data_IF_322001042783
#
_entry.id   IF_322001042783
#
_cell.length_a   1.000
_cell.length_b   1.000
_cell.length_c   1.000
_cell.angle_alpha   90.00
_cell.angle_beta   90.00
_cell.angle_gamma   90.00
#
_symmetry.space_group_name_H-M   'P 1'
#
loop_
_entity.id
_entity.type
_entity.pdbx_description
1 polymer ?
#
# COMPACT_ATOMS: atom_id res chain seq x y z
N UNK A 1 2.11 16.05 18.35
CA UNK A 1 2.50 15.22 17.50
C UNK A 1 1.81 14.15 16.94
N UNK A 2 1.84 14.93 15.57
CA UNK A 2 0.20 14.53 14.64
C UNK A 2 0.22 12.76 14.57
N UNK A 3 -0.81 12.26 14.72
CA UNK A 3 -0.07 10.75 14.30
C UNK A 3 -0.20 10.16 13.05
N UNK A 4 0.69 9.27 12.75
CA UNK A 4 1.10 8.84 11.31
C UNK A 4 0.19 8.95 10.44
N UNK A 5 -1.45 9.37 10.53
CA UNK A 5 -2.86 9.35 9.92
C UNK A 5 -3.37 10.72 10.00
N UNK A 6 -2.50 11.38 10.47
CA UNK A 6 -3.36 12.98 10.66
C UNK A 6 -2.86 13.88 9.43
N UNK A 7 -3.93 14.34 8.44
CA UNK A 7 -3.89 14.90 7.88
C UNK A 7 -3.65 15.99 7.94
N UNK A 8 -2.42 17.05 7.49
CA UNK A 8 -1.81 17.98 7.81
C UNK A 8 -2.17 19.33 6.97
N UNK A 9 -2.75 20.24 7.61
CA UNK A 9 -2.98 21.45 7.05
C UNK A 9 -2.31 22.09 5.81
N UNK A 10 -2.73 22.23 4.26
CA UNK A 10 -1.97 22.59 3.18
C UNK A 10 -1.40 23.68 3.27
N UNK A 11 -1.96 24.58 3.75
CA UNK A 11 -1.33 26.09 4.57
C UNK A 11 -0.13 26.08 5.30
N UNK A 12 0.43 24.74 6.29
CA UNK A 12 1.42 24.96 7.18
C UNK A 12 2.94 24.90 6.58
N UNK A 13 3.58 25.74 6.91
CA UNK A 13 5.13 25.65 6.57
C UNK A 13 5.70 24.33 6.50
N UNK A 14 6.79 23.92 5.93
CA UNK A 14 7.79 22.48 5.52
C UNK A 14 8.46 23.33 6.82
N UNK A 15 8.88 22.29 8.00
CA UNK A 15 9.68 22.51 8.94
C UNK A 15 10.94 22.52 8.20
N UNK A 16 12.33 22.78 8.58
CA UNK A 16 13.72 22.44 8.01
C UNK A 16 14.11 21.05 7.79
N UNK A 17 13.71 20.60 8.75
CA UNK A 17 13.68 18.83 8.98
C UNK A 17 13.20 18.34 7.81
N UNK A 18 11.72 18.58 7.63
CA UNK A 18 10.65 18.26 6.50
C UNK A 18 11.25 18.53 4.81
N UNK A 19 11.82 19.91 5.22
CA UNK A 19 12.87 20.07 3.65
C UNK A 19 14.42 19.18 3.28
N UNK A 20 14.60 18.35 4.40
CA UNK A 20 15.38 17.70 4.33
C UNK A 20 16.11 16.90 3.06
N UNK A 21 16.22 16.41 2.16
CA UNK A 21 16.18 15.71 1.07
C UNK A 21 15.27 16.12 0.03
N UNK A 22 14.13 17.17 0.10
CA UNK A 22 13.49 17.31 -1.18
C UNK A 22 14.23 18.40 -2.34
N UNK A 23 13.87 18.29 -3.57
CA UNK A 23 14.51 18.56 -4.31
C UNK A 23 14.06 20.15 -4.79
N UNK A 24 13.11 20.36 -5.03
CA UNK A 24 12.29 21.43 -5.16
C UNK A 24 12.32 22.58 -4.55
N UNK A 25 13.26 23.38 -4.63
CA UNK A 25 13.60 24.22 -3.43
C UNK A 25 13.16 25.44 -2.92
N UNK A 26 11.81 25.94 -3.82
CA UNK A 26 10.64 26.63 -4.11
C UNK A 26 9.89 26.73 -2.99
N UNK A 27 9.49 25.16 -3.21
CA UNK A 27 8.24 24.70 -2.02
C UNK A 27 8.30 24.88 -0.25
N UNK A 28 7.48 25.15 0.08
CA UNK A 28 7.59 25.39 1.29
C UNK A 28 6.40 25.24 2.58
N UNK A 29 5.27 25.12 1.48
CA UNK A 29 4.07 24.83 2.02
C UNK A 29 3.69 23.24 1.97
N UNK A 30 2.75 22.78 2.73
CA UNK A 30 2.25 21.11 2.80
C UNK A 30 1.50 20.79 1.34
N UNK A 31 1.01 22.12 1.31
CA UNK A 31 -0.09 22.04 -0.44
C UNK A 31 0.55 21.80 -1.41
N UNK A 32 1.88 22.72 -1.30
CA UNK A 32 2.69 22.83 -2.60
C UNK A 32 3.44 21.14 -2.67
N UNK A 33 4.03 21.11 -1.68
CA UNK A 33 4.28 19.58 -1.49
C UNK A 33 3.11 18.45 -2.32
N UNK A 34 2.24 18.19 -1.30
CA UNK A 34 1.40 17.08 -1.93
C UNK A 34 0.94 17.04 -3.16
N UNK A 35 0.79 18.61 -4.16
CA UNK A 35 0.50 18.34 -5.29
C UNK A 35 1.55 18.64 -5.94
N UNK A 36 2.24 18.83 -6.39
CA UNK A 36 3.53 17.77 -6.60
C UNK A 36 4.27 16.30 -6.41
N UNK A 37 4.19 15.95 -5.55
CA UNK A 37 3.78 14.34 -5.52
C UNK A 37 3.01 13.54 -5.87
N UNK A 38 1.75 14.46 -6.17
CA UNK A 38 0.55 14.28 -6.11
C UNK A 38 0.43 13.58 -8.28
N UNK A 39 1.33 14.99 -8.53
CA UNK A 39 1.49 14.90 -10.13
C UNK A 39 2.27 13.77 -10.08
N UNK A 40 3.51 14.11 -9.67
CA UNK A 40 4.52 12.36 -9.98
C UNK A 40 3.76 11.07 -9.84
N UNK A 41 3.08 10.81 -8.57
CA UNK A 41 1.80 9.80 -8.73
C UNK A 41 1.74 9.38 -9.87
N UNK A 42 0.78 10.16 -10.20
CA UNK A 42 -0.21 10.25 -11.56
C UNK A 42 0.73 9.64 -12.78
N UNK A 43 2.23 10.53 -13.07
CA UNK A 43 2.85 10.14 -14.10
C UNK A 43 3.18 8.66 -14.11
N UNK A 44 3.72 8.28 -12.34
CA UNK A 44 4.21 6.94 -12.12
C UNK A 44 3.05 5.75 -12.24
N UNK A 45 1.53 6.17 -12.04
CA UNK A 45 0.47 5.44 -12.27
C UNK A 45 0.32 5.03 -13.86
N UNK A 46 0.42 6.00 -14.67
CA UNK A 46 0.33 6.05 -15.84
C UNK A 46 1.24 4.72 -16.82
N UNK A 47 2.57 5.26 -16.24
CA UNK A 47 3.45 4.02 -16.45
C UNK A 47 3.68 2.95 -16.30
N UNK A 48 2.96 2.86 -14.88
CA UNK A 48 2.60 1.24 -14.36
C UNK A 48 2.04 0.67 -15.01
N UNK A 49 0.94 1.06 -15.80
CA UNK A 49 -0.16 0.50 -15.83
C UNK A 49 -0.38 0.23 -17.71
N UNK A 50 0.50 0.89 -18.12
CA UNK A 50 0.99 0.67 -19.64
C UNK A 50 1.07 -0.86 -20.15
N UNK A 51 1.18 -1.44 -18.93
CA UNK A 51 1.69 -2.94 -19.90
C UNK A 51 1.65 -3.42 -18.30
N UNK A 52 1.78 -5.08 -18.05
CA UNK A 52 1.94 -5.83 -16.89
C UNK A 52 3.45 -6.00 -16.25
N UNK A 53 3.23 -5.76 -15.33
CA UNK A 53 4.47 -5.65 -14.50
C UNK A 53 4.47 -6.98 -13.30
N UNK A 54 6.05 -7.28 -13.47
CA UNK A 54 5.88 -8.26 -12.38
C UNK A 54 6.46 -7.37 -10.73
N UNK A 55 5.23 -6.88 -9.98
CA UNK A 55 4.97 -6.47 -8.89
C UNK A 55 5.55 -7.08 -7.51
N UNK A 56 5.85 -8.37 -7.70
CA UNK A 56 6.58 -9.07 -6.65
C UNK A 56 8.06 -9.63 -6.89
N UNK A 57 8.23 -8.39 -7.13
CA UNK A 57 9.76 -8.29 -7.36
C UNK A 57 10.41 -7.05 -6.32
N UNK A 58 11.18 -7.03 -6.16
CA UNK A 58 11.69 -6.48 -4.67
C UNK A 58 12.47 -5.11 -5.31
N UNK A 59 12.81 -5.14 -6.90
CA UNK A 59 13.68 -4.25 -7.27
C UNK A 59 12.84 -3.19 -8.43
N UNK A 60 11.55 -4.24 -8.32
CA UNK A 60 10.11 -3.40 -9.08
C UNK A 60 9.61 -2.59 -7.97
N UNK A 61 9.77 -3.18 -7.22
CA UNK A 61 8.86 -2.20 -6.15
C UNK A 61 9.62 -0.98 -5.63
N UNK A 62 10.84 -0.76 -5.28
CA UNK A 62 11.73 0.28 -5.49
C UNK A 62 11.60 1.13 -6.42
N UNK A 63 11.88 0.49 -7.62
CA UNK A 63 11.85 1.00 -9.02
C UNK A 63 10.21 2.09 -8.97
N UNK A 64 9.69 1.55 -8.59
CA UNK A 64 7.61 2.29 -8.34
C UNK A 64 7.81 3.24 -7.49
N UNK A 65 8.35 3.03 -6.24
CA UNK A 65 8.90 4.07 -5.74
C UNK A 65 9.64 5.19 -6.15
N UNK A 66 10.65 4.58 -6.84
CA UNK A 66 11.17 5.89 -6.98
C UNK A 66 10.78 6.73 -8.19
N UNK A 67 10.30 6.30 -9.20
CA UNK A 67 9.30 6.67 -10.21
C UNK A 67 8.28 7.60 -9.55
N UNK A 68 7.34 7.08 -8.06
CA UNK A 68 6.71 8.10 -7.46
C UNK A 68 7.12 9.38 -7.01
N UNK A 69 8.64 9.47 -6.87
CA UNK A 69 8.91 10.33 -6.40
C UNK A 69 10.08 11.29 -6.51
N UNK A 70 10.74 10.47 -7.44
CA UNK A 70 12.08 11.21 -8.14
C UNK A 70 12.24 12.45 -8.35
N UNK A 71 11.67 13.22 -8.77
CA UNK A 71 11.18 14.71 -9.02
C UNK A 71 11.19 15.47 -7.72
N UNK A 72 10.63 14.99 -6.55
CA UNK A 72 10.30 15.52 -5.45
C UNK A 72 11.16 15.32 -4.46
N UNK A 73 11.59 13.99 -3.80
CA UNK A 73 12.31 13.70 -2.85
C UNK A 73 13.66 12.70 -3.56
N UNK A 74 15.19 12.93 -3.07
CA UNK A 74 16.30 12.32 -3.29
C UNK A 74 16.48 11.17 -3.45
N UNK A 75 15.90 10.47 -1.68
CA UNK A 75 15.90 9.53 -1.53
C UNK A 75 15.05 8.38 -1.79
N UNK A 76 13.98 9.13 -3.02
CA UNK A 76 13.27 7.91 -3.43
C UNK A 76 13.61 6.39 -4.27
N UNK A 77 13.27 5.61 -3.98
CA UNK A 77 13.38 4.06 -4.05
C UNK A 77 14.29 3.80 -2.83
N UNK A 78 14.82 4.02 -2.18
CA UNK A 78 15.51 4.04 -0.77
C UNK A 78 14.55 3.80 0.38
N UNK A 79 14.57 2.59 0.91
CA UNK A 79 14.53 2.59 2.29
C UNK A 79 14.85 3.20 3.00
N UNK A 80 13.92 3.68 4.31
CA UNK A 80 13.93 4.62 5.00
C UNK A 80 14.88 3.88 6.43
N UNK A 81 15.71 4.89 6.84
CA UNK A 81 17.09 4.51 7.41
C UNK A 81 17.10 5.37 8.92
N UNK A 82 15.50 5.78 9.05
CA UNK A 82 15.14 6.33 10.78
C UNK A 82 13.66 5.45 11.01
N UNK A 83 13.58 5.29 12.39
CA UNK A 83 12.52 5.15 13.51
C UNK A 83 11.24 5.99 13.00
N UNK A 84 9.86 5.47 12.83
CA UNK A 84 9.05 6.09 12.35
C UNK A 84 7.86 5.50 13.52
N UNK A 85 6.95 6.21 13.80
CA UNK A 85 5.96 5.69 14.76
C UNK A 85 5.17 4.76 14.14
N UNK A 86 5.10 4.13 12.80
CA UNK A 86 4.48 3.09 12.18
C UNK A 86 5.50 2.12 11.29
N UNK A 87 5.84 0.93 10.82
CA UNK A 87 6.81 0.25 10.53
C UNK A 87 7.32 -0.87 11.43
N UNK A 88 8.49 -1.41 10.43
CA UNK A 88 9.48 -2.39 11.42
C UNK A 88 10.79 -1.53 11.37
N UNK A 89 11.62 -1.99 12.38
CA UNK A 89 12.95 -1.47 12.64
C UNK A 89 13.48 -1.17 11.36
N UNK A 90 14.38 -0.16 11.06
CA UNK A 90 14.86 0.13 9.41
C UNK A 90 15.95 -0.89 9.05
N UNK A 91 16.92 -1.94 9.80
CA UNK A 91 17.36 -2.89 9.78
C UNK A 91 16.22 -4.04 8.86
N UNK A 92 14.77 -4.64 9.57
CA UNK A 92 14.24 -5.69 9.20
C UNK A 92 13.66 -5.32 7.89
N UNK A 93 13.72 -3.75 7.10
CA UNK A 93 12.30 -3.40 6.44
C UNK A 93 12.80 -4.50 4.87
N UNK A 94 13.98 -4.60 4.62
CA UNK A 94 14.27 -5.62 3.62
C UNK A 94 13.78 -6.99 3.41
N UNK A 95 14.10 -7.50 5.10
CA UNK A 95 13.86 -9.21 5.01
C UNK A 95 12.64 -9.03 5.28
N UNK A 96 11.28 -8.31 5.51
CA UNK A 96 9.87 -8.14 6.05
C UNK A 96 9.41 -7.96 5.00
N UNK A 97 10.09 -6.96 3.67
CA UNK A 97 9.18 -6.93 2.70
C UNK A 97 9.70 -7.98 1.69
N UNK A 98 10.32 -8.80 1.46
CA UNK A 98 11.25 -10.06 0.92
C UNK A 98 9.83 -10.98 1.09
N UNK A 99 9.72 -11.51 2.65
CA UNK A 99 9.10 -12.31 3.53
C UNK A 99 7.43 -11.91 2.77
N UNK A 100 6.89 -10.09 2.57
CA UNK A 100 5.33 -9.86 2.44
C UNK A 100 5.65 -10.38 0.58
N UNK A 101 7.10 -10.16 -0.06
CA UNK A 101 6.88 -10.83 -1.48
C UNK A 101 6.51 -12.13 -1.83
N UNK A 102 7.40 -12.47 -0.84
CA UNK A 102 7.43 -14.30 -0.95
C UNK A 102 6.26 -15.11 -0.54
N UNK A 103 5.20 -14.52 0.35
CA UNK A 103 4.43 -14.91 1.15
C UNK A 103 2.85 -14.44 -0.02
N UNK A 104 2.82 -13.61 -0.51
CA UNK A 104 2.13 -13.16 -2.28
C UNK A 104 2.48 -13.45 -3.19
N UNK A 105 3.87 -14.59 -3.60
CA UNK A 105 3.72 -15.38 -4.65
C UNK A 105 3.37 -16.75 -4.16
N UNK A 106 3.43 -17.18 -3.45
CA UNK A 106 2.98 -18.15 -2.63
C UNK A 106 1.60 -18.32 -2.93
N UNK A 107 0.49 -17.26 -2.14
CA UNK A 107 -0.76 -17.46 -2.24
C UNK A 107 -1.37 -17.23 -3.87
N UNK A 108 -0.32 -16.46 -4.81
CA UNK A 108 -0.81 -16.42 -5.90
C UNK A 108 -0.79 -17.87 -6.91
N UNK A 109 0.67 -18.40 -6.70
CA UNK A 109 0.97 -20.15 -7.01
C UNK A 109 -0.27 -21.00 -6.90
N UNK A 110 -0.47 -21.03 -5.56
CA UNK A 110 -1.41 -22.20 -4.83
C UNK A 110 -2.52 -21.39 -5.13
N UNK A 111 -3.46 -20.45 -5.22
CA UNK A 111 -4.42 -19.60 -5.59
C UNK A 111 -5.01 -19.70 -4.33
N UNK A 112 -4.16 -19.36 -3.09
CA UNK A 112 -4.72 -19.12 -1.62
C UNK A 112 -6.00 -18.85 -1.48
N UNK A 113 -6.27 -17.56 -2.63
CA UNK A 113 -6.93 -16.18 -1.99
C UNK A 113 -7.86 -16.09 -3.45
N UNK A 114 -8.75 -15.33 -3.84
CA UNK A 114 -9.33 -14.71 -4.77
C UNK A 114 -8.42 -13.31 -4.83
N UNK A 115 -8.14 -12.90 -5.86
CA UNK A 115 -6.75 -11.59 -6.10
C UNK A 115 -7.23 -10.59 -5.11
N UNK A 116 -8.17 -10.17 -4.82
CA UNK A 116 -8.90 -9.12 -4.06
C UNK A 116 -8.36 -9.16 -3.15
N UNK A 117 -9.11 -10.45 -2.31
CA UNK A 117 -8.14 -10.47 -1.17
C UNK A 117 -6.61 -10.67 -0.67
N UNK A 118 -6.00 -11.58 -2.19
CA UNK A 118 -4.69 -11.55 -1.68
C UNK A 118 -3.77 -10.00 -1.95
N UNK A 119 -4.84 -9.22 -2.97
CA UNK A 119 -3.77 -7.80 -2.96
C UNK A 119 -3.85 -6.83 -1.48
N UNK A 120 -5.19 -7.39 -0.94
CA UNK A 120 -5.25 -6.71 0.46
C UNK A 120 -4.76 -7.29 1.44
N UNK A 121 -4.24 -8.19 1.57
CA UNK A 121 -3.59 -8.81 2.67
C UNK A 121 -2.02 -8.10 2.61
N UNK A 122 -1.95 -8.54 1.22
CA UNK A 122 -0.54 -7.96 0.47
C UNK A 122 0.43 -6.71 0.70
N UNK A 123 -1.27 -5.59 0.51
CA UNK A 123 -1.53 -4.39 0.60
C UNK A 123 -0.75 -3.98 2.12
N UNK A 124 -1.67 -4.71 3.34
CA UNK A 124 -1.73 -4.90 4.80
C UNK A 124 -0.32 -5.28 5.26
N UNK A 125 0.15 -6.49 4.65
CA UNK A 125 1.86 -6.52 4.71
C UNK A 125 2.43 -5.02 4.79
N UNK A 126 2.35 -4.45 3.29
CA UNK A 126 3.37 -3.43 2.88
C UNK A 126 3.24 -2.50 3.68
N UNK A 127 2.26 -2.21 4.37
CA UNK A 127 1.42 -1.29 5.36
C UNK A 127 2.89 -1.37 6.71
N UNK A 128 2.45 -2.54 7.09
CA UNK A 128 3.17 -2.93 8.66
C UNK A 128 4.40 -2.77 8.63
N UNK A 129 5.18 -3.12 7.23
CA UNK A 129 7.02 -2.99 7.12
C UNK A 129 7.06 -1.85 7.28
N UNK A 130 6.20 -1.03 6.38
CA UNK A 130 6.02 0.51 5.94
C UNK A 130 7.94 1.05 5.33
N UNK A 131 8.26 0.67 4.31
CA UNK A 131 9.82 0.25 3.52
C UNK A 131 9.85 1.61 3.62
N UNK A 132 9.17 3.20 3.18
CA UNK A 132 9.46 4.16 2.46
C UNK A 132 8.28 5.23 3.75
N UNK A 133 8.74 6.21 3.53
CA UNK A 133 7.77 7.16 4.93
C UNK A 133 6.40 7.41 3.48
N UNK A 134 6.30 6.83 2.81
CA UNK A 134 5.02 7.43 2.20
C UNK A 134 3.78 6.04 1.98
N UNK A 135 2.74 6.42 2.61
CA UNK A 135 1.62 4.87 2.41
C UNK A 135 0.76 4.69 0.91
N UNK A 136 1.05 5.85 0.15
CA UNK A 136 0.94 5.84 -1.30
C UNK A 136 1.25 4.97 -1.93
N UNK A 137 1.81 4.32 -1.92
CA UNK A 137 3.02 2.96 -2.43
C UNK A 137 2.32 2.13 -2.43
N UNK A 138 2.53 2.05 -1.03
CA UNK A 138 2.04 0.16 -0.85
C UNK A 138 0.25 0.28 -1.71
N UNK A 139 -0.43 1.13 -1.85
CA UNK A 139 -1.84 1.30 -2.37
C UNK A 139 -1.50 0.78 -3.71
N UNK A 140 -0.30 1.34 -4.30
CA UNK A 140 -0.37 1.54 -5.76
C UNK A 140 0.12 0.22 -6.28
N UNK A 141 0.87 -0.67 -5.68
CA UNK A 141 1.78 -1.95 -5.28
C UNK A 141 0.27 -3.39 -5.02
N UNK A 142 -0.53 -3.00 -4.92
CA UNK A 142 -1.69 -3.41 -4.58
C UNK A 142 -2.31 -3.30 -5.51
N UNK A 143 -2.91 -2.20 -6.28
CA UNK A 143 -3.49 -2.55 -7.72
C UNK A 143 -2.78 -2.97 -8.84
N UNK A 144 -1.88 -2.55 -8.74
CA UNK A 144 -0.48 -3.20 -9.77
C UNK A 144 -0.87 -4.62 -9.59
N UNK A 145 -0.92 -5.41 -8.51
CA UNK A 145 -1.09 -6.72 -7.92
C UNK A 145 -2.15 -7.30 -8.44
N UNK A 146 -3.41 -6.41 -8.22
CA UNK A 146 -4.80 -6.95 -8.66
C UNK A 146 -4.99 -7.12 -10.16
N UNK A 147 -4.14 -5.88 -10.63
CA UNK A 147 -4.78 -5.98 -12.08
C UNK A 147 -3.37 -6.98 -12.80
N UNK A 148 -2.73 -7.12 -12.14
CA UNK A 148 -1.22 -8.14 -13.03
C UNK A 148 -2.07 -9.49 -12.61
N UNK A 149 -3.39 -9.40 -11.76
CA UNK A 149 -3.81 -11.14 -11.80
C UNK A 149 -5.41 -11.02 -12.73
N UNK A 150 -5.66 -10.38 -13.23
CA UNK A 150 -6.67 -10.02 -14.29
C UNK A 150 -7.93 -9.28 -13.31
N UNK A 151 -8.09 -9.13 -11.72
CA UNK A 151 -8.57 -8.15 -11.16
C UNK A 151 -8.83 -6.80 -11.60
N UNK A 152 -9.39 -5.94 -10.70
CA UNK A 152 -9.94 -4.50 -11.24
C UNK A 152 -9.17 -3.60 -9.89
N UNK A 153 -8.59 -2.29 -10.37
CA UNK A 153 -8.16 -1.30 -9.42
C UNK A 153 -9.02 -1.34 -8.17
N UNK A 154 -8.71 -1.50 -7.01
CA UNK A 154 -9.73 -0.59 -5.59
C UNK A 154 -9.98 0.95 -5.94
N UNK A 155 -11.34 1.17 -5.00
CA UNK A 155 -11.51 2.55 -5.24
C UNK A 155 -10.81 3.08 -4.29
N UNK A 156 -10.20 2.81 -2.95
CA UNK A 156 -9.25 3.10 -2.41
C UNK A 156 -10.60 4.66 -1.17
N UNK A 157 -11.43 4.10 -1.16
CA UNK A 157 -12.64 4.91 -0.84
C UNK A 157 -12.47 6.72 -1.73
N UNK A 158 -11.73 6.80 -2.69
CA UNK A 158 -11.89 7.67 -3.99
C UNK A 158 -10.80 9.08 -2.81
N UNK A 159 -11.48 10.22 -3.36
CA UNK A 159 -10.83 11.84 -2.64
C UNK A 159 -11.06 11.67 -1.05
N UNK A 160 -11.89 11.03 -0.84
CA UNK A 160 -12.33 11.05 0.93
C UNK A 160 -11.08 10.45 1.56
N UNK A 161 -10.22 10.10 1.34
CA UNK A 161 -9.23 8.78 1.82
C UNK A 161 -8.00 10.13 2.23
N UNK A 162 -7.95 11.16 1.39
CA UNK A 162 -6.84 12.27 1.33
C UNK A 162 -6.94 13.02 2.54
N UNK A 163 -8.40 12.99 2.79
CA UNK A 163 -8.92 14.58 3.70
C UNK A 163 -9.25 13.44 5.49
N UNK A 164 -9.05 14.52 6.39
CA UNK A 164 -9.60 13.84 7.98
C UNK A 164 -10.96 13.75 7.57
N UNK A 165 -11.33 12.50 7.82
CA UNK A 165 -12.59 12.06 7.79
C UNK A 165 -13.49 11.03 8.16
N UNK A 166 -14.78 10.58 8.17
CA UNK A 166 -14.68 9.43 8.83
C UNK A 166 -14.60 8.01 7.86
N UNK A 167 -14.30 8.01 6.56
CA UNK A 167 -13.68 7.53 4.96
C UNK A 167 -12.14 6.86 5.91
N UNK A 168 -11.41 7.56 6.47
CA UNK A 168 -9.86 7.61 6.73
C UNK A 168 -10.13 6.87 8.05
N UNK A 169 -10.93 7.12 8.92
CA UNK A 169 -11.11 6.55 10.37
C UNK A 169 -11.53 4.85 10.07
N UNK A 170 -12.46 5.03 8.64
CA UNK A 170 -13.10 3.41 8.42
C UNK A 170 -11.63 2.74 8.11
N UNK A 171 -10.81 3.11 7.34
CA UNK A 171 -9.68 2.35 6.65
C UNK A 171 -8.47 1.89 8.23
N UNK A 172 -8.81 3.27 9.20
CA UNK A 172 -7.59 2.74 9.49
C UNK A 172 -7.97 1.44 10.83
N UNK A 173 -9.23 1.39 10.99
CA UNK A 173 -9.98 0.97 11.92
C UNK A 173 -9.83 -0.43 10.89
N UNK A 174 -10.59 -0.93 10.25
CA UNK A 174 -10.22 -1.93 9.35
C UNK A 174 -8.31 -2.69 8.91
N UNK A 175 -7.71 -1.59 8.82
CA UNK A 175 -6.16 -2.27 9.43
C UNK A 175 -5.66 -2.61 10.39
N UNK A 176 -6.72 -2.28 11.49
CA UNK A 176 -6.41 -2.92 12.83
C UNK A 176 -7.22 -3.54 13.37
N UNK A 177 -7.98 -4.03 12.61
CA UNK A 177 -8.70 -5.25 12.25
C UNK A 177 -7.96 -6.74 11.36
N UNK A 178 -7.45 -6.02 10.19
CA UNK A 178 -6.15 -6.97 9.76
C UNK A 178 -5.11 -7.37 10.35
N UNK A 179 -4.71 -6.60 11.41
CA UNK A 179 -3.78 -6.66 12.34
C UNK A 179 -4.13 -7.95 13.20
N UNK A 180 -5.10 -8.40 13.41
CA UNK A 180 -5.67 -9.41 14.16
C UNK A 180 -6.20 -10.65 13.29
N UNK A 181 -5.62 -10.55 11.87
CA UNK A 181 -5.79 -11.63 10.56
C UNK A 181 -7.60 -11.23 10.37
N UNK A 182 -8.38 -10.52 11.15
CA UNK A 182 -9.96 -10.22 10.29
C UNK A 182 -9.43 -9.24 9.12
N UNK A 183 -9.07 -9.71 7.82
CA UNK A 183 -8.92 -8.73 6.68
C UNK A 183 -11.19 -8.29 6.28
N UNK A 184 -11.70 -9.47 6.89
CA UNK A 184 -13.39 -8.49 6.48
C UNK A 184 -13.68 -7.39 6.30
N UNK A 185 -13.27 -6.11 7.37
CA UNK A 185 -13.43 -4.61 6.91
C UNK A 185 -12.63 -4.17 6.10
N UNK A 186 -11.18 -4.94 5.95
CA UNK A 186 -10.39 -4.02 5.02
C UNK A 186 -11.01 -4.25 3.17
N UNK A 187 -11.23 -6.06 3.04
CA UNK A 187 -12.21 -6.13 1.90
C UNK A 187 -13.43 -5.06 1.50
N UNK A 188 -14.38 -5.37 2.80
CA UNK A 188 -15.00 -4.67 2.52
C UNK A 188 -14.99 -3.40 2.19
N UNK A 189 -14.00 -2.41 2.91
CA UNK A 189 -14.26 -1.14 2.36
C UNK A 189 -13.13 -1.03 1.48
N UNK A 190 -12.70 -1.41 0.23
CA UNK A 190 -12.30 -1.35 -0.80
C UNK A 190 -12.88 -1.99 -1.76
N UNK A 191 -13.77 -1.37 -2.07
CA UNK A 191 -14.62 -1.67 -3.22
C UNK A 191 -14.03 -1.70 -4.68
N UNK A 192 -14.18 -2.79 -5.73
CA UNK A 192 -14.08 -2.75 -7.22
C UNK A 192 -14.50 -1.90 -7.41
N UNK A 193 -13.61 -1.04 -8.33
CA UNK A 193 -14.13 0.09 -9.73
C UNK A 193 -15.09 -0.55 -10.41
N UNK A 194 -16.22 -1.09 -10.46
CA UNK A 194 -17.95 -1.29 -11.34
C UNK A 194 -17.88 -2.84 -10.20
N UNK A 195 -17.52 -3.34 -9.57
CA UNK A 195 -18.14 -4.69 -8.84
C UNK A 195 -18.61 -4.64 -7.18
N UNK A 196 -19.70 -4.84 -7.13
CA UNK A 196 -20.09 -5.52 -6.09
C UNK A 196 -19.37 -6.61 -5.60
N UNK A 197 -19.08 -6.85 -4.74
CA UNK A 197 -18.08 -8.34 -3.96
C UNK A 197 -19.18 -8.99 -3.72
N UNK A 198 -18.88 -10.89 -3.94
CA UNK A 198 -19.47 -11.68 -3.89
C UNK A 198 -19.57 -11.86 -2.59
N UNK A 199 -20.82 -12.61 -2.00
CA UNK A 199 -21.03 -12.37 -0.73
C UNK A 199 -19.82 -13.05 0.45
N UNK A 200 -19.36 -12.77 1.26
CA UNK A 200 -17.93 -13.41 1.67
C UNK A 200 -18.17 -14.61 2.83
N UNK A 201 -19.43 -15.13 3.06
CA UNK A 201 -19.94 -15.93 4.13
C UNK A 201 -19.09 -17.49 3.65
N UNK A 202 -18.82 -17.39 2.93
CA UNK A 202 -17.68 -18.59 2.37
C UNK A 202 -15.83 -18.64 2.90
N UNK A 203 -15.69 -17.70 3.15
CA UNK A 203 -14.47 -17.34 3.61
C UNK A 203 -13.79 -18.56 4.93
N UNK A 204 -14.76 -18.70 5.97
CA UNK A 204 -14.56 -19.45 7.02
C UNK A 204 -14.79 -21.42 6.49
N UNK A 205 -14.84 -21.44 5.44
CA UNK A 205 -14.71 -22.99 5.28
C UNK A 205 -13.07 -23.58 4.38
N UNK A 206 -12.55 -22.52 3.81
CA UNK A 206 -11.56 -23.64 3.23
C UNK A 206 -10.08 -23.99 4.29
N UNK A 207 -10.18 -23.85 5.29
CA UNK A 207 -8.98 -24.60 6.51
C UNK A 207 -8.95 -26.00 6.79
N UNK A 208 -10.55 -26.76 6.38
CA UNK A 208 -10.40 -27.68 7.01
C UNK A 208 -10.21 -28.91 5.82
N UNK A 209 -10.30 -28.56 5.14
CA UNK A 209 -10.12 -30.49 3.90
C UNK A 209 -8.91 -30.15 3.68
N UNK A 210 -7.66 -29.66 3.47
CA UNK A 210 -6.42 -30.07 3.34
C UNK A 210 -5.64 -31.14 4.14
N UNK A 211 -6.44 -31.56 5.21
CA UNK A 211 -5.85 -32.59 6.09
C UNK A 211 -5.89 -33.93 5.54
N UNK A 212 -7.31 -34.26 4.71
CA UNK A 212 -7.58 -35.86 4.93
C UNK A 212 -7.34 -36.47 3.28
N UNK A 213 -6.43 -35.81 2.69
CA UNK A 213 -5.51 -36.14 1.32
C UNK A 213 -4.29 -36.91 1.42
N UNK A 214 -3.84 -37.30 2.71
CA UNK A 214 -2.48 -38.11 2.65
C UNK A 214 -2.61 -39.26 3.59
N UNK A 215 -3.72 -39.98 3.68
CA UNK A 215 -4.17 -41.30 4.47
C UNK A 215 -5.01 -42.35 3.34
N UNK A 216 -4.53 -42.32 2.43
CA UNK A 216 -4.72 -43.56 1.67
C UNK A 216 -3.46 -44.09 1.03
#
# INVERSE_FOLDING_TARGET
>A
MTGPFEAEDAATPLTPAERDGLIPTHVTLHGELNELEQQNIADAQAWAFERKRDVLNEAFLRGLHRRMFNKVWRWAGDYRKTERNLGVAPHLIQPELIQAINDARFWVEHKSYEFDELAVRFHHKAVLVHPFANGRWARLAADLLVVGQGGTRFSWGGAKLQKAGEARKTYIDALHSADNHDFVPLCHFLPLQGRRMPDIENLHHTSTLAVSALAR
#
